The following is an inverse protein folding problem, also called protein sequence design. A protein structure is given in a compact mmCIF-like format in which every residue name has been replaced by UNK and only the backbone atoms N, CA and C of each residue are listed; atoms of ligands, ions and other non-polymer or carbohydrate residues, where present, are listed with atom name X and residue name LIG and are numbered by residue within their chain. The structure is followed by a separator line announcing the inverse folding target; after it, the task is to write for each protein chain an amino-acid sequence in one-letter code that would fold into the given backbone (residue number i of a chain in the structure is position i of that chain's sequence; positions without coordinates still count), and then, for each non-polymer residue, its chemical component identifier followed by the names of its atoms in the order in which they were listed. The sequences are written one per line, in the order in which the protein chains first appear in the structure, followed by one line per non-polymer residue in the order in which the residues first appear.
data_IF_976455793657
#
_entry.id   IF_976455793657
#
_cell.length_a   1.000
_cell.length_b   1.000
_cell.length_c   1.000
_cell.angle_alpha   90.00
_cell.angle_beta   90.00
_cell.angle_gamma   90.00
#
_symmetry.space_group_name_H-M   'P 1'
#
loop_
_entity.id
_entity.type
_entity.pdbx_description
1 polymer ?
#
# COMPACT_ATOMS: atom_id res chain seq x y z
N UNK A 1 46.95 -21.78 7.06
CA UNK A 1 45.71 -21.18 7.39
C UNK A 1 45.32 -20.24 5.92
N UNK A 2 44.78 -20.18 5.58
CA UNK A 2 44.60 -19.61 3.93
C UNK A 2 43.28 -18.45 4.98
N UNK A 3 44.22 -17.39 4.79
CA UNK A 3 43.21 -15.95 5.36
C UNK A 3 43.09 -15.36 3.63
N UNK A 4 42.26 -15.92 3.13
CA UNK A 4 41.24 -15.01 1.97
C UNK A 4 40.53 -13.75 2.22
N UNK A 5 41.18 -12.36 1.60
CA UNK A 5 40.62 -11.49 2.18
C UNK A 5 39.24 -11.04 1.64
N UNK A 6 38.81 -12.27 0.31
CA UNK A 6 37.66 -11.88 0.09
C UNK A 6 36.43 -12.29 1.37
N UNK A 7 36.81 -13.21 1.78
CA UNK A 7 35.84 -13.93 3.28
C UNK A 7 36.35 -12.99 4.35
N UNK A 8 37.38 -12.43 4.89
CA UNK A 8 37.70 -11.47 5.59
C UNK A 8 36.69 -10.25 5.31
N UNK A 9 36.61 -9.89 3.84
CA UNK A 9 35.46 -8.71 3.40
C UNK A 9 34.61 -9.00 3.35
N UNK A 10 33.80 -10.32 3.37
CA UNK A 10 32.99 -10.85 3.80
C UNK A 10 32.17 -10.60 4.76
N UNK A 11 32.92 -11.41 5.87
CA UNK A 11 32.73 -10.83 7.49
C UNK A 11 32.62 -9.59 7.62
N UNK A 12 33.29 -8.78 7.30
CA UNK A 12 33.26 -7.19 7.31
C UNK A 12 32.03 -6.59 6.54
N UNK A 13 31.31 -7.18 5.52
CA UNK A 13 30.72 -6.43 5.08
C UNK A 13 29.06 -7.19 6.28
N UNK A 14 27.81 -6.01 6.72
CA UNK A 14 26.59 -6.31 7.09
C UNK A 14 25.70 -6.42 5.68
N UNK A 15 25.68 -7.10 5.25
CA UNK A 15 24.74 -7.33 4.47
C UNK A 15 23.31 -7.14 4.23
N UNK A 16 22.75 -5.96 3.67
CA UNK A 16 21.44 -5.60 3.78
C UNK A 16 20.47 -7.28 3.28
N UNK A 17 19.75 -7.16 4.22
CA UNK A 17 18.88 -8.66 4.21
C UNK A 17 17.99 -8.43 2.41
N UNK A 18 17.62 -9.56 1.56
CA UNK A 18 17.19 -9.37 1.17
C UNK A 18 15.74 -8.82 0.46
N UNK A 19 14.96 -8.11 0.20
CA UNK A 19 13.83 -7.52 -0.34
C UNK A 19 12.96 -8.75 -0.70
N UNK A 20 11.45 -8.49 -0.35
CA UNK A 20 10.65 -9.75 -1.22
C UNK A 20 10.33 -9.35 -2.12
N UNK A 21 10.59 -7.88 -2.56
CA UNK A 21 10.34 -7.57 -3.95
C UNK A 21 11.66 -6.87 -4.51
N UNK A 22 11.86 -6.90 -5.92
CA UNK A 22 13.02 -6.09 -6.82
C UNK A 22 13.06 -4.82 -7.21
N UNK A 23 14.02 -3.72 -6.75
CA UNK A 23 13.58 -2.80 -7.35
C UNK A 23 13.43 -2.53 -8.55
N UNK A 24 13.68 -3.87 -9.45
CA UNK A 24 12.91 -3.73 -11.12
C UNK A 24 11.58 -3.37 -11.18
N UNK A 25 11.16 -4.07 -10.27
CA UNK A 25 9.27 -4.36 -10.26
C UNK A 25 8.59 -3.13 -9.97
N UNK A 26 9.03 -2.33 -9.50
CA UNK A 26 9.03 -0.57 -9.09
C UNK A 26 8.94 0.08 -10.36
N UNK A 27 10.50 -0.01 -10.67
CA UNK A 27 10.65 0.97 -11.85
C UNK A 27 9.76 0.52 -13.23
N UNK A 28 9.49 -0.59 -13.54
CA UNK A 28 9.00 -0.68 -14.43
C UNK A 28 7.96 -0.23 -14.71
N UNK A 29 7.02 -0.68 -13.29
CA UNK A 29 5.53 0.22 -13.35
C UNK A 29 5.45 1.09 -13.44
N UNK A 30 6.59 1.83 -12.87
CA UNK A 30 6.38 3.34 -13.11
C UNK A 30 6.81 4.37 -14.42
N UNK A 31 7.89 3.29 -15.18
CA UNK A 31 7.74 3.62 -16.38
C UNK A 31 6.06 3.72 -17.13
N UNK A 32 5.77 2.53 -17.24
CA UNK A 32 3.98 2.25 -17.80
C UNK A 32 3.35 3.26 -17.47
N UNK A 33 3.30 3.79 -15.88
CA UNK A 33 2.29 4.67 -15.69
C UNK A 33 3.01 6.37 -16.15
N UNK A 34 3.84 6.36 -15.92
CA UNK A 34 4.81 7.50 -16.65
C UNK A 34 4.25 7.76 -18.22
N UNK A 35 4.57 6.67 -18.98
CA UNK A 35 3.86 6.58 -20.76
C UNK A 35 2.69 6.96 -20.64
N UNK A 36 1.84 6.42 -20.03
CA UNK A 36 0.39 6.39 -20.01
C UNK A 36 -0.24 7.81 -19.53
N UNK A 37 0.24 8.11 -18.69
CA UNK A 37 0.37 9.94 -18.11
C UNK A 37 0.19 10.87 -19.11
N UNK A 38 1.83 10.77 -19.73
CA UNK A 38 1.95 11.42 -20.93
C UNK A 38 0.92 11.35 -21.82
N UNK A 39 0.83 10.37 -22.15
CA UNK A 39 -0.11 9.83 -23.62
C UNK A 39 -1.73 10.92 -23.44
N UNK A 40 -2.08 10.51 -22.05
CA UNK A 40 -3.58 10.74 -21.07
C UNK A 40 -3.31 12.56 -21.10
N UNK A 41 -2.55 13.14 -20.83
CA UNK A 41 -1.79 14.21 -20.94
C UNK A 41 -2.07 15.12 -22.74
N UNK A 42 -1.61 14.29 -23.32
CA UNK A 42 -1.43 14.75 -24.66
C UNK A 42 -3.02 14.71 -25.12
N UNK A 43 -3.37 13.72 -25.15
CA UNK A 43 -5.26 13.45 -25.65
C UNK A 43 -6.01 13.95 -24.73
N UNK A 44 -5.88 14.56 -23.49
CA UNK A 44 -6.96 14.96 -22.86
C UNK A 44 -8.04 13.92 -22.18
N UNK A 45 -7.53 12.71 -22.10
CA UNK A 45 -7.69 11.59 -21.29
C UNK A 45 -8.46 11.57 -20.06
N UNK A 46 -9.05 12.07 -19.36
CA UNK A 46 -9.11 12.47 -18.00
C UNK A 46 -10.32 11.84 -16.95
N UNK A 47 -10.69 11.20 -17.92
CA UNK A 47 -11.71 10.47 -17.30
C UNK A 47 -11.57 8.92 -17.06
N UNK A 48 -12.74 8.61 -15.99
CA UNK A 48 -12.40 7.35 -15.07
C UNK A 48 -11.86 6.25 -15.60
N UNK A 49 -11.95 5.74 -17.40
CA UNK A 49 -11.33 4.87 -17.44
C UNK A 49 -10.16 4.97 -17.78
N UNK A 50 -9.68 6.01 -18.60
CA UNK A 50 -8.11 6.77 -18.46
C UNK A 50 -7.49 6.70 -17.46
N UNK A 51 -7.80 6.76 -16.30
CA UNK A 51 -7.44 6.73 -15.08
C UNK A 51 -7.79 5.15 -14.80
N UNK A 52 -7.99 4.30 -15.20
CA UNK A 52 -7.91 2.66 -14.73
C UNK A 52 -6.88 2.32 -15.41
N UNK A 53 -6.90 2.46 -16.74
CA UNK A 53 -5.57 2.19 -18.13
C UNK A 53 -4.24 2.88 -17.77
N UNK A 54 -4.41 3.49 -16.34
CA UNK A 54 -2.93 4.39 -15.77
C UNK A 54 -3.20 2.95 -14.89
N UNK A 55 -3.60 2.40 -13.70
CA UNK A 55 -3.61 1.44 -12.93
C UNK A 55 -3.23 0.43 -13.93
N UNK A 56 -3.14 -0.34 -14.97
CA UNK A 56 -3.52 -1.18 -16.02
C UNK A 56 -1.62 -1.24 -16.56
N UNK A 57 -1.80 -0.25 -16.73
CA UNK A 57 -0.11 0.71 -17.31
C UNK A 57 0.46 0.67 -16.51
N UNK A 58 0.49 0.85 -15.13
CA UNK A 58 1.13 0.62 -14.37
C UNK A 58 1.58 -1.09 -13.97
N UNK A 59 0.06 -2.00 -13.69
CA UNK A 59 0.37 -3.12 -13.38
C UNK A 59 1.21 -3.74 -14.61
N UNK A 60 0.67 -3.96 -15.50
CA UNK A 60 1.41 -4.63 -16.49
C UNK A 60 2.95 -5.01 -16.69
N UNK A 61 3.65 -3.92 -16.72
CA UNK A 61 5.32 -3.50 -16.68
C UNK A 61 5.59 -4.52 -15.44
N UNK A 62 5.35 -4.47 -14.20
CA UNK A 62 5.73 -5.29 -13.03
C UNK A 62 5.23 -6.45 -13.01
N UNK A 63 3.92 -7.06 -13.68
CA UNK A 63 3.66 -8.76 -14.19
C UNK A 63 4.71 -9.00 -14.98
N UNK A 64 4.98 -8.50 -15.80
CA UNK A 64 5.73 -9.21 -17.11
C UNK A 64 7.28 -8.95 -16.87
N UNK A 65 7.99 -7.97 -15.49
CA UNK A 65 9.00 -7.82 -15.30
C UNK A 65 9.38 -9.21 -14.06
N UNK A 66 8.48 -9.25 -13.59
CA UNK A 66 8.04 -10.49 -12.38
C UNK A 66 8.45 -11.61 -12.87
N UNK A 67 7.51 -12.07 -13.99
CA UNK A 67 7.72 -13.18 -14.44
C UNK A 67 8.69 -13.99 -15.11
N UNK A 68 9.41 -12.60 -16.25
CA UNK A 68 10.62 -12.98 -17.24
C UNK A 68 12.14 -12.77 -16.34
N UNK A 69 11.93 -11.70 -15.88
CA UNK A 69 12.98 -11.46 -15.05
C UNK A 69 13.37 -12.28 -13.66
N UNK A 70 12.03 -11.57 -12.81
CA UNK A 70 12.66 -11.86 -11.36
C UNK A 70 12.12 -13.64 -11.19
N UNK A 71 11.18 -14.06 -12.03
CA UNK A 71 11.19 -15.36 -11.94
C UNK A 71 10.15 -15.56 -10.89
N UNK A 72 9.31 -14.70 -10.08
CA UNK A 72 9.04 -15.22 -8.62
C UNK A 72 7.93 -16.03 -8.88
N UNK A 73 7.18 -16.66 -9.97
CA UNK A 73 6.61 -17.65 -10.15
C UNK A 73 7.33 -19.07 -9.20
N UNK A 74 8.66 -18.95 -9.39
CA UNK A 74 8.70 -19.97 -9.16
C UNK A 74 9.80 -19.92 -7.81
N UNK A 75 9.30 -19.05 -6.44
CA UNK A 75 9.88 -19.02 -5.64
C UNK A 75 9.16 -19.79 -4.73
N UNK A 76 10.35 -20.35 -3.79
CA UNK A 76 9.64 -21.73 -2.90
C UNK A 76 8.32 -20.89 -2.05
N UNK A 77 8.52 -19.55 -1.61
CA UNK A 77 7.48 -18.69 -1.10
C UNK A 77 5.87 -18.71 -1.61
N UNK A 78 5.75 -19.53 -3.15
CA UNK A 78 4.76 -18.93 -3.39
C UNK A 78 3.62 -20.56 -3.44
N UNK A 79 4.55 -21.47 -2.53
CA UNK A 79 3.87 -22.79 -2.59
C UNK A 79 3.41 -23.48 -3.92
N UNK A 80 3.89 -23.46 -5.15
CA UNK A 80 3.89 -24.03 -6.18
C UNK A 80 5.33 -24.56 -6.75
N UNK A 81 4.55 -26.19 -6.38
CA UNK A 81 5.23 -27.09 -7.58
C UNK A 81 4.60 -27.16 -8.84
N UNK A 82 5.59 -26.09 -9.65
CA UNK A 82 5.32 -26.65 -11.46
C UNK A 82 5.22 -27.80 -11.78
N UNK A 83 6.41 -28.56 -11.56
CA UNK A 83 6.73 -30.06 -11.83
C UNK A 83 5.59 -31.44 -11.45
N UNK A 84 4.57 -31.07 -10.61
CA UNK A 84 3.73 -31.50 -10.24
C UNK A 84 2.14 -31.74 -11.31
N UNK A 85 2.35 -33.49 -11.16
CA UNK A 85 1.05 -34.15 -13.00
C UNK A 85 -0.09 -34.42 -12.43
N UNK A 86 -0.73 -33.89 -11.17
CA UNK A 86 -1.77 -33.89 -10.34
C UNK A 86 -2.79 -33.76 -10.88
N UNK A 87 -3.79 -34.88 -11.23
CA UNK A 87 -4.95 -34.94 -12.13
C UNK A 87 -6.08 -33.72 -11.57
N UNK A 88 -6.57 -33.29 -12.60
CA UNK A 88 -7.65 -31.85 -11.99
C UNK A 88 -8.83 -32.69 -11.07
N UNK A 89 -9.05 -34.20 -11.58
CA UNK A 89 -10.23 -35.42 -11.24
C UNK A 89 -9.79 -35.21 -9.14
N UNK A 90 -8.45 -35.51 -9.24
CA UNK A 90 -7.72 -35.36 -8.04
C UNK A 90 -8.19 -34.32 -7.10
N UNK A 91 -8.68 -33.26 -7.39
CA UNK A 91 -7.66 -31.83 -6.58
C UNK A 91 -9.77 -30.87 -6.87
N UNK A 92 -10.23 -31.85 -7.55
CA UNK A 92 -11.53 -31.00 -7.88
C UNK A 92 -13.04 -30.99 -6.72
N UNK A 93 -12.87 -31.89 -5.43
CA UNK A 93 -13.60 -31.77 -4.35
C UNK A 93 -12.88 -30.40 -4.08
N UNK A 94 -11.55 -30.32 -3.72
CA UNK A 94 -10.60 -29.41 -3.07
C UNK A 94 -11.14 -28.09 -4.09
N UNK A 95 -11.24 -27.56 -5.07
CA UNK A 95 -11.58 -26.57 -6.11
C UNK A 95 -12.62 -26.09 -6.07
N UNK A 96 -13.83 -27.18 -6.01
CA UNK A 96 -15.22 -26.72 -5.62
C UNK A 96 -15.38 -26.26 -4.14
N UNK A 97 -14.74 -26.73 -3.60
CA UNK A 97 -14.81 -26.52 -1.87
C UNK A 97 -13.96 -24.85 -1.52
N UNK A 98 -13.24 -24.45 -2.23
CA UNK A 98 -12.66 -23.64 -2.39
C UNK A 98 -13.68 -22.47 -3.01
N UNK A 99 -13.90 -22.96 -4.35
CA UNK A 99 -14.70 -21.49 -5.13
C UNK A 99 -16.52 -21.25 -3.97
N UNK A 100 -16.60 -22.64 -3.26
CA UNK A 100 -17.56 -22.16 -2.53
C UNK A 100 -17.48 -21.05 -1.28
N UNK A 101 -16.20 -21.26 -1.08
CA UNK A 101 -15.60 -20.63 0.06
C UNK A 101 -15.45 -19.24 -0.36
N UNK A 102 -14.82 -19.31 -1.67
CA UNK A 102 -14.53 -17.93 -2.06
C UNK A 102 -15.90 -16.73 -2.64
N UNK A 103 -16.49 -17.58 -2.75
CA UNK A 103 -17.99 -16.70 -3.34
C UNK A 103 -18.64 -16.29 -2.18
N UNK A 104 -19.11 -16.94 -1.23
CA UNK A 104 -19.30 -16.74 -0.37
C UNK A 104 -19.03 -15.78 0.53
N UNK A 105 -17.66 -15.65 0.02
CA UNK A 105 -16.64 -14.09 0.86
C UNK A 105 -16.86 -12.93 -0.24
N UNK A 106 -17.35 -13.04 -1.02
CA UNK A 106 -17.74 -12.16 -2.03
C UNK A 106 -18.90 -12.01 -2.02
N UNK A 107 -20.21 -12.81 -1.56
CA UNK A 107 -21.31 -12.48 -1.11
C UNK A 107 -21.39 -11.60 0.01
N UNK A 108 -20.72 -11.86 1.14
CA UNK A 108 -20.80 -10.84 2.32
C UNK A 108 -20.10 -10.20 2.32
N UNK A 109 -19.31 -9.72 1.08
CA UNK A 109 -18.71 -8.39 0.77
C UNK A 109 -19.68 -7.52 0.24
N UNK A 110 -20.35 -8.54 -0.44
CA UNK A 110 -21.39 -7.58 -1.90
C UNK A 110 -22.39 -6.95 -0.52
N UNK A 111 -23.30 -8.06 0.14
CA UNK A 111 -24.10 -7.79 1.04
C UNK A 111 -23.87 -6.24 2.08
N UNK A 112 -21.98 -6.39 2.48
CA UNK A 112 -22.00 -5.21 3.54
C UNK A 112 -22.01 -3.97 2.69
N UNK A 113 -21.62 -3.96 1.25
CA UNK A 113 -21.68 -2.44 0.11
C UNK A 113 -23.16 -2.01 0.17
N UNK A 114 -24.17 -3.62 0.01
CA UNK A 114 -25.54 -3.09 -0.49
C UNK A 114 -26.13 -2.20 1.11
N UNK A 115 -25.48 -2.64 2.45
CA UNK A 115 -26.50 -2.25 3.07
C UNK A 115 -26.32 -0.85 3.80
N UNK A 116 -24.15 -1.01 4.00
CA UNK A 116 -23.68 0.16 3.35
C UNK A 116 -23.66 1.31 2.70
N UNK A 117 -25.10 2.45 3.10
CA UNK A 117 -24.96 3.65 2.22
C UNK A 117 -23.99 4.81 1.06
N UNK A 118 -23.09 4.36 2.34
CA UNK A 118 -22.00 5.75 1.83
C UNK A 118 -21.34 4.72 0.93
N UNK A 119 -21.36 3.44 0.37
CA UNK A 119 -20.78 3.26 -1.13
C UNK A 119 -21.44 3.82 -1.97
N UNK A 120 -22.46 4.14 -1.97
CA UNK A 120 -23.27 4.27 -3.35
C UNK A 120 -23.46 5.95 -3.48
N UNK A 121 -22.45 6.48 -2.66
CA UNK A 121 -22.40 8.36 -2.35
C UNK A 121 -21.17 8.49 -3.37
N UNK A 122 -20.72 9.86 -3.61
CA UNK A 122 -19.74 10.41 -4.11
C UNK A 122 -18.89 8.99 -5.29
N UNK A 123 -17.46 9.92 -5.22
CA UNK A 123 -16.60 8.72 -5.21
C UNK A 123 -16.71 7.23 -5.40
N UNK A 124 -17.10 6.90 -4.30
CA UNK A 124 -17.43 5.26 -4.10
C UNK A 124 -18.36 4.29 -5.02
N UNK A 125 -19.31 5.36 -5.62
CA UNK A 125 -19.91 5.49 -6.49
C UNK A 125 -19.31 4.02 -7.88
N UNK A 126 -18.07 4.98 -8.50
CA UNK A 126 -17.31 4.32 -9.45
C UNK A 126 -16.49 3.12 -8.99
N UNK A 127 -16.30 2.43 -7.98
CA UNK A 127 -15.64 1.46 -7.10
C UNK A 127 -16.92 0.67 -7.93
N UNK A 128 -18.84 0.96 -6.80
CA UNK A 128 -19.25 -0.30 -6.92
C UNK A 128 -19.68 -0.31 -8.59
N UNK A 129 -19.80 0.27 -9.12
CA UNK A 129 -20.18 -0.19 -10.68
C UNK A 129 -19.00 -0.69 -11.34
N UNK A 130 -17.39 -0.64 -11.01
CA UNK A 130 -16.69 -1.35 -11.53
C UNK A 130 -16.69 -2.71 -10.98
N UNK A 131 -16.77 -3.16 -9.55
CA UNK A 131 -17.13 -4.37 -8.87
C UNK A 131 -17.90 -5.44 -9.90
N UNK A 132 -19.87 -4.48 -9.68
CA UNK A 132 -20.78 -4.52 -11.15
C UNK A 132 -20.15 -5.19 -12.14
N UNK A 133 -19.65 -4.72 -12.81
CA UNK A 133 -18.89 -4.86 -14.11
C UNK A 133 -18.12 -6.26 -14.01
N UNK A 134 -16.75 -6.01 -12.76
CA UNK A 134 -16.20 -7.38 -13.11
C UNK A 134 -16.39 -8.35 -12.49
N UNK A 135 -17.27 -8.70 -11.70
CA UNK A 135 -17.75 -9.79 -10.87
C UNK A 135 -18.19 -11.00 -11.36
N UNK A 136 -18.96 -10.84 -12.82
CA UNK A 136 -19.30 -12.13 -13.55
C UNK A 136 -18.20 -12.15 -14.39
N UNK A 137 -17.26 -11.73 -14.70
CA UNK A 137 -16.05 -11.57 -15.32
C UNK A 137 -15.19 -12.79 -14.52
N UNK A 138 -15.36 -12.22 -13.13
CA UNK A 138 -14.17 -12.93 -11.99
C UNK A 138 -15.32 -14.53 -11.50
N UNK A 139 -16.10 -14.38 -11.85
CA UNK A 139 -17.04 -15.92 -11.20
C UNK A 139 -16.53 -16.56 -12.05
N UNK A 140 -16.40 -16.17 -13.96
CA UNK A 140 -16.27 -17.08 -14.73
C UNK A 140 -15.03 -17.94 -14.65
N UNK A 141 -13.95 -16.73 -14.37
CA UNK A 141 -12.65 -16.80 -14.66
C UNK A 141 -12.21 -17.60 -13.43
N UNK A 142 -12.43 -17.48 -11.98
CA UNK A 142 -11.83 -17.96 -11.16
C UNK A 142 -12.38 -19.67 -11.31
N UNK A 143 -13.10 -20.06 -12.13
CA UNK A 143 -13.73 -21.58 -12.33
C UNK A 143 -12.25 -22.21 -11.95
N UNK A 144 -12.27 -22.16 -13.96
CA UNK A 144 -10.77 -22.89 -14.63
C UNK A 144 -8.88 -22.55 -13.33
N UNK A 145 -9.32 -20.91 -12.99
CA UNK A 145 -7.71 -20.70 -12.53
C UNK A 145 -8.15 -21.68 -10.96
N UNK A 146 -9.02 -21.80 -10.53
CA UNK A 146 -9.25 -22.41 -9.28
C UNK A 146 -8.38 -24.12 -9.42
N UNK A 147 -9.36 -24.66 -10.49
CA UNK A 147 -9.09 -26.13 -10.82
C UNK A 147 -8.00 -25.93 -11.09
N UNK A 148 -7.20 -25.45 -12.07
CA UNK A 148 -5.84 -25.51 -12.44
C UNK A 148 -4.60 -25.22 -11.73
N UNK A 149 -4.80 -23.73 -10.04
CA UNK A 149 -3.86 -23.95 -9.64
C UNK A 149 -3.95 -24.70 -8.77
N UNK A 150 -4.86 -25.09 -8.04
CA UNK A 150 -4.94 -26.28 -7.07
C UNK A 150 -3.78 -27.84 -7.12
N UNK A 151 -3.81 -28.38 -8.33
CA UNK A 151 -3.12 -29.13 -9.13
C UNK A 151 -1.62 -28.88 -8.98
N UNK A 152 -1.09 -27.80 -8.73
CA UNK A 152 0.46 -27.32 -8.81
C UNK A 152 0.31 -26.71 -7.12
N UNK A 153 -0.09 -26.18 -5.82
CA UNK A 153 -0.22 -26.47 -4.81
C UNK A 153 0.55 -27.48 -4.24
N UNK A 154 1.82 -26.83 -3.24
CA UNK A 154 2.08 -28.03 -2.58
C UNK A 154 0.92 -28.61 -0.85
N UNK A 155 0.39 -27.51 -0.90
CA UNK A 155 -0.92 -26.98 0.19
C UNK A 155 -2.36 -26.51 -0.81
N UNK A 156 -2.87 -27.64 -1.23
CA UNK A 156 -4.42 -26.39 -2.04
C UNK A 156 -5.24 -26.66 -0.71
N UNK A 157 -5.48 -27.02 0.29
CA UNK A 157 -6.07 -26.48 1.41
C UNK A 157 -6.12 -25.34 2.22
N UNK A 158 -6.16 -24.07 1.35
CA UNK A 158 -5.82 -22.71 1.89
C UNK A 158 -7.42 -22.14 2.91
N UNK A 159 -7.39 -21.00 2.58
CA UNK A 159 -8.34 -20.59 4.11
C UNK A 159 -10.03 -20.30 3.31
N UNK A 160 -9.58 -20.81 1.95
CA UNK A 160 -10.80 -20.01 1.15
C UNK A 160 -11.51 -21.62 1.05
N UNK A 161 -10.83 -22.86 0.96
CA UNK A 161 -11.08 -23.92 1.49
C UNK A 161 -11.44 -24.35 2.50
N UNK A 162 -10.76 -23.57 3.58
CA UNK A 162 -11.22 -23.64 5.28
C UNK A 162 -12.95 -23.38 5.07
N UNK A 163 -13.06 -21.80 4.89
CA UNK A 163 -14.39 -21.40 5.00
C UNK A 163 -15.61 -22.38 3.95
N UNK A 164 -14.74 -22.89 2.80
CA UNK A 164 -16.02 -23.72 2.08
C UNK A 164 -16.14 -24.86 2.46
N UNK A 165 -15.35 -25.54 3.40
CA UNK A 165 -15.11 -26.72 4.07
C UNK A 165 -16.59 -26.82 5.66
N UNK A 166 -16.15 -25.54 5.98
CA UNK A 166 -16.66 -25.16 7.48
C UNK A 166 -18.15 -25.21 6.78
N UNK A 167 -18.80 -24.19 5.65
CA UNK A 167 -19.95 -23.65 5.01
C UNK A 167 -20.35 -24.98 5.10
N UNK A 168 -20.34 -26.08 3.89
CA UNK A 168 -20.42 -27.28 3.27
C UNK A 168 -21.01 -28.23 4.64
N UNK A 169 -19.83 -28.39 5.37
CA UNK A 169 -20.19 -29.39 6.86
C UNK A 169 -19.30 -30.47 6.42
N UNK A 170 -18.46 -30.53 5.32
CA UNK A 170 -17.47 -31.63 4.81
C UNK A 170 -16.45 -31.82 5.16
N UNK A 171 -15.73 -30.82 6.20
CA UNK A 171 -14.58 -31.29 6.95
C UNK A 171 -14.87 -30.11 8.67
N UNK A 172 -14.44 -30.56 9.34
CA UNK A 172 -13.78 -29.49 10.77
C UNK A 172 -12.05 -29.16 10.37
N UNK A 173 -12.60 -27.98 9.92
CA UNK A 173 -10.81 -27.18 9.38
C UNK A 173 -10.52 -26.57 10.35
N UNK A 174 -9.41 -26.12 10.51
CA UNK A 174 -8.99 -25.13 11.58
C UNK A 174 -9.29 -23.90 11.50
N UNK A 175 -9.44 -22.85 12.66
CA UNK A 175 -10.57 -22.13 12.72
C UNK A 175 -9.34 -21.09 12.40
N UNK A 176 -7.86 -20.83 12.61
CA UNK A 176 -6.96 -20.12 12.49
C UNK A 176 -6.54 -19.59 10.99
N UNK A 177 -6.68 -20.47 10.37
CA UNK A 177 -7.15 -20.25 8.83
C UNK A 177 -8.38 -19.64 8.39
N UNK A 178 -9.45 -19.79 8.52
CA UNK A 178 -10.22 -19.10 9.03
C UNK A 178 -10.66 -17.70 8.92
N UNK A 179 -10.21 -17.77 10.28
CA UNK A 179 -9.71 -16.27 10.36
C UNK A 179 -8.72 -15.35 10.19
N UNK A 180 -8.15 -16.06 9.61
CA UNK A 180 -6.70 -15.36 8.78
C UNK A 180 -7.56 -14.82 7.52
N UNK A 181 -8.32 -15.85 6.67
CA UNK A 181 -9.13 -15.58 5.59
C UNK A 181 -9.88 -14.87 5.81
N UNK A 182 -10.82 -14.71 6.47
CA UNK A 182 -12.32 -13.46 6.64
C UNK A 182 -11.27 -12.12 7.12
N UNK A 183 -9.82 -11.97 7.82
CA UNK A 183 -8.94 -11.01 8.12
C UNK A 183 -8.81 -9.98 6.42
N UNK A 184 -8.26 -11.11 6.57
CA UNK A 184 -7.65 -10.39 4.68
C UNK A 184 -8.31 -10.37 3.62
N UNK A 185 -9.37 -10.76 3.73
CA UNK A 185 -10.57 -10.39 2.82
C UNK A 185 -11.38 -9.17 2.99
N UNK A 186 -11.17 -8.61 4.58
CA UNK A 186 -11.71 -7.82 5.32
C UNK A 186 -11.03 -6.49 4.47
N UNK A 187 -9.27 -6.81 4.76
CA UNK A 187 -8.86 -5.90 4.31
C UNK A 187 -9.02 -5.65 3.02
N UNK A 188 -8.92 -6.59 1.93
CA UNK A 188 -9.14 -6.56 0.21
C UNK A 188 -10.53 -5.45 0.30
N UNK A 189 -11.48 -6.09 0.90
CA UNK A 189 -12.78 -5.66 0.37
C UNK A 189 -13.05 -3.99 0.76
N UNK A 190 -11.98 -3.68 2.19
CA UNK A 190 -12.12 -2.19 2.78
C UNK A 190 -11.36 -1.34 1.42
N UNK A 191 -10.45 -1.64 1.54
CA UNK A 191 -8.98 -1.23 0.70
C UNK A 191 -9.44 -1.09 -0.50
N UNK A 192 -9.67 -2.08 -1.63
CA UNK A 192 -9.79 -2.10 -3.24
C UNK A 192 -11.05 -1.07 -3.29
N UNK A 193 -12.11 -0.91 -2.81
CA UNK A 193 -13.02 -0.05 -2.88
C UNK A 193 -12.79 1.21 -2.71
N UNK A 194 -12.04 1.57 -1.06
CA UNK A 194 -11.18 3.13 -1.40
C UNK A 194 -10.37 3.42 -2.78
N UNK A 195 -9.54 2.41 -2.85
CA UNK A 195 -8.49 2.75 -3.76
C UNK A 195 -9.05 2.81 -5.09
N UNK A 196 -9.75 2.49 -5.72
CA UNK A 196 -10.61 2.59 -7.03
C UNK A 196 -11.60 3.74 -6.95
N UNK A 197 -12.22 4.26 -5.48
CA UNK A 197 -13.04 5.16 -5.45
C UNK A 197 -12.06 6.96 -6.01
N UNK A 198 -11.07 6.49 -5.29
CA UNK A 198 -10.06 8.02 -5.63
C UNK A 198 -8.92 7.71 -6.77
N UNK A 199 -8.81 7.07 -7.46
CA UNK A 199 -8.23 6.69 -8.72
C UNK A 199 -8.46 7.70 -9.79
N UNK A 200 -9.81 7.67 -9.94
CA UNK A 200 -10.36 9.02 -11.25
C UNK A 200 -9.87 10.13 -10.62
N UNK A 201 -10.45 10.96 -9.40
CA UNK A 201 -10.33 12.07 -8.86
C UNK A 201 -9.22 12.12 -9.19
N UNK A 202 -8.16 11.76 -8.91
CA UNK A 202 -6.39 12.85 -8.50
C UNK A 202 -5.84 12.24 -9.99
N UNK A 203 -6.10 11.36 -11.16
CA UNK A 203 -6.14 11.16 -12.31
C UNK A 203 -5.91 12.31 -13.52
N UNK A 204 -7.31 12.68 -13.23
CA UNK A 204 -8.51 14.00 -14.07
C UNK A 204 -7.72 15.03 -13.60
N UNK A 205 -7.86 15.33 -12.20
CA UNK A 205 -7.17 16.51 -11.93
C UNK A 205 -5.73 17.04 -12.65
N UNK A 206 -4.64 15.75 -12.53
CA UNK A 206 -3.66 15.69 -12.58
C UNK A 206 -3.74 16.17 -14.34
N UNK A 207 -4.25 15.63 -14.80
CA UNK A 207 -4.57 15.41 -16.65
C UNK A 207 -4.86 16.83 -16.83
N UNK A 208 -5.43 17.51 -16.42
CA UNK A 208 -6.27 18.52 -16.66
C UNK A 208 -5.73 20.08 -16.42
N UNK A 209 -4.09 19.95 -15.77
CA UNK A 209 -3.70 20.88 -15.28
C UNK A 209 -3.08 21.95 -16.29
N UNK A 210 -3.19 23.19 -16.21
CA UNK A 210 -2.98 23.98 -17.08
C UNK A 210 -1.62 24.02 -17.05
N UNK A 211 -0.59 23.65 -18.49
CA UNK A 211 1.07 23.40 -18.25
C UNK A 211 1.59 24.69 -18.23
N UNK A 212 0.89 25.92 -18.79
CA UNK A 212 1.26 27.14 -18.98
C UNK A 212 1.38 28.36 -17.58
N UNK A 213 0.82 27.81 -16.55
CA UNK A 213 0.00 28.21 -15.31
C UNK A 213 1.21 27.94 -14.38
N UNK A 214 2.20 26.36 -14.70
CA UNK A 214 3.01 25.13 -13.85
C UNK A 214 4.34 26.04 -14.20
N UNK A 215 4.68 26.26 -15.39
CA UNK A 215 6.09 26.85 -15.84
C UNK A 215 5.74 28.58 -15.07
N UNK A 216 4.90 28.83 -14.72
CA UNK A 216 5.16 30.69 -14.29
C UNK A 216 5.05 30.63 -12.48
N UNK A 217 4.20 29.86 -11.88
CA UNK A 217 4.01 29.79 -10.44
C UNK A 217 4.58 28.59 -9.82
N UNK A 218 5.68 28.48 -9.05
CA UNK A 218 6.15 28.06 -8.42
C UNK A 218 4.86 27.02 -7.27
N UNK A 219 4.11 27.88 -6.96
CA UNK A 219 3.09 27.03 -6.05
C UNK A 219 2.29 26.16 -6.85
N UNK A 220 1.87 26.42 -7.88
CA UNK A 220 1.26 25.91 -9.00
C UNK A 220 1.92 24.54 -9.32
N UNK A 221 3.02 24.83 -9.18
CA UNK A 221 3.93 23.49 -10.08
C UNK A 221 3.59 22.72 -9.15
N UNK A 222 4.49 22.59 -7.47
CA UNK A 222 4.29 22.31 -6.30
C UNK A 222 3.16 21.58 -6.43
N UNK A 223 1.97 21.81 -6.29
CA UNK A 223 1.15 21.58 -6.22
C UNK A 223 0.32 20.57 -6.84
N UNK A 224 0.63 20.68 -8.88
CA UNK A 224 0.42 19.78 -9.56
C UNK A 224 1.73 18.18 -9.19
N UNK A 225 2.75 18.83 -8.83
CA UNK A 225 3.42 17.88 -8.64
C UNK A 225 3.09 16.73 -7.26
N UNK A 226 2.92 17.22 -6.10
CA UNK A 226 2.47 16.74 -5.25
C UNK A 226 0.85 15.63 -5.60
N UNK A 227 0.31 16.24 -6.63
CA UNK A 227 -1.10 15.34 -7.10
C UNK A 227 -0.22 14.34 -7.81
N UNK A 228 0.29 14.57 -8.54
CA UNK A 228 0.95 13.59 -9.26
C UNK A 228 1.93 12.32 -8.85
N UNK A 229 2.09 12.43 -7.17
CA UNK A 229 3.13 11.80 -6.48
C UNK A 229 1.74 10.94 -6.46
N UNK A 230 0.52 11.51 -5.36
CA UNK A 230 -0.66 10.71 -4.41
C UNK A 230 -1.18 10.11 -6.30
N UNK A 231 -1.38 10.12 -7.53
CA UNK A 231 -1.76 9.60 -8.48
C UNK A 231 -0.94 8.19 -8.54
N UNK A 232 0.69 8.66 -8.54
CA UNK A 232 1.51 7.40 -8.82
C UNK A 232 1.23 6.33 -7.24
N UNK A 233 1.01 6.74 -6.01
CA UNK A 233 0.88 6.13 -4.72
C UNK A 233 -0.34 5.11 -5.10
N UNK A 234 -1.42 6.14 -5.69
CA UNK A 234 -2.86 5.44 -5.64
C UNK A 234 -3.27 3.95 -6.72
N UNK A 235 -1.92 4.37 -7.52
CA UNK A 235 -2.08 3.56 -9.02
C UNK A 235 -1.45 2.51 -8.54
N UNK A 236 -0.51 2.10 -8.01
CA UNK A 236 0.26 1.26 -7.62
C UNK A 236 -0.03 0.62 -6.52
N UNK A 237 -1.02 1.31 -5.46
CA UNK A 237 -1.34 0.28 -4.21
C UNK A 237 -2.74 0.21 -4.99
N UNK A 238 -3.82 0.49 -6.06
CA UNK A 238 -4.97 0.17 -6.12
C UNK A 238 -4.38 -1.42 -7.28
N UNK A 239 -3.41 -1.85 -8.13
CA UNK A 239 -2.52 -2.66 -8.48
C UNK A 239 -2.16 -3.96 -7.17
N UNK A 240 -1.23 -3.30 -6.26
CA UNK A 240 -1.26 -4.00 -4.95
C UNK A 240 -2.60 -4.90 -4.76
N UNK A 241 -3.38 -4.24 -4.48
CA UNK A 241 -5.15 -4.36 -4.25
C UNK A 241 -5.53 -5.85 -4.81
N UNK A 242 -5.72 -5.22 -6.34
CA UNK A 242 -6.14 -6.32 -7.31
C UNK A 242 -5.18 -7.34 -7.90
N UNK A 243 -4.13 -7.31 -7.76
CA UNK A 243 -2.87 -8.53 -7.98
C UNK A 243 -2.48 -9.10 -6.83
N UNK A 244 -3.54 -9.94 -5.87
CA UNK A 244 -3.20 -10.56 -4.71
C UNK A 244 -3.32 -12.01 -5.32
N UNK A 245 -2.29 -12.66 -5.58
CA UNK A 245 -2.15 -13.89 -6.44
C UNK A 245 -1.00 -14.80 -6.50
N UNK A 246 -0.81 -16.25 -5.98
CA UNK A 246 0.64 -17.00 -5.73
C UNK A 246 1.27 -17.14 -6.67
N UNK A 247 0.76 -17.23 -8.19
CA UNK A 247 1.62 -17.12 -9.19
C UNK A 247 3.10 -15.99 -9.82
N UNK A 248 2.66 -14.56 -8.71
CA UNK A 248 3.28 -13.27 -8.26
C UNK A 248 3.74 -13.19 -7.24
N UNK A 249 3.92 -14.44 -6.36
CA UNK A 249 4.33 -14.06 -5.13
C UNK A 249 3.95 -13.14 -4.39
N UNK A 250 2.46 -12.46 -4.39
CA UNK A 250 1.89 -11.41 -4.16
C UNK A 250 0.53 -11.90 -3.39
N UNK A 251 0.47 -13.05 -2.95
CA UNK A 251 -0.62 -13.23 -1.72
C UNK A 251 -0.29 -13.03 -0.65
N UNK A 252 -1.61 -12.64 -0.15
CA UNK A 252 -1.35 -12.24 1.45
C UNK A 252 -1.26 -13.44 2.42
N UNK A 253 0.02 -13.51 3.38
CA UNK A 253 -0.03 -14.62 4.05
C UNK A 253 -0.48 -14.79 5.01
N UNK A 254 -0.62 -13.89 6.01
CA UNK A 254 -1.23 -12.95 7.35
C UNK A 254 -2.02 -11.49 7.32
N UNK A 255 -2.75 -11.70 7.86
CA UNK A 255 -3.63 -9.68 8.09
C UNK A 255 -3.55 -9.97 9.58
N UNK A 256 -3.32 -8.73 10.30
CA UNK A 256 -2.87 -8.38 11.09
C UNK A 256 -3.91 -8.72 12.41
N UNK A 257 -3.88 -9.58 13.22
CA UNK A 257 -4.78 -10.07 14.17
C UNK A 257 -5.02 -9.39 15.20
N UNK A 258 -4.72 -8.34 15.26
CA UNK A 258 -4.62 -7.06 16.29
C UNK A 258 -5.87 -6.21 16.64
N UNK A 259 -6.86 -6.15 16.74
CA UNK A 259 -7.67 -5.10 16.65
C UNK A 259 -7.51 -4.07 16.96
N UNK A 260 -6.42 -3.51 17.67
CA UNK A 260 -5.79 -1.95 18.04
C UNK A 260 -4.85 -1.58 16.29
N UNK A 261 -4.56 -2.48 15.98
CA UNK A 261 -4.17 -2.65 14.51
C UNK A 261 -5.21 -1.60 12.99
N UNK A 262 -6.41 -2.24 13.54
CA UNK A 262 -8.02 -2.05 12.44
C UNK A 262 -7.97 -1.14 13.11
N UNK A 263 -8.44 -0.55 14.12
CA UNK A 263 -8.41 0.85 14.64
C UNK A 263 -7.73 1.67 14.22
N UNK A 264 -6.39 1.55 15.00
CA UNK A 264 -5.45 2.51 14.32
C UNK A 264 -5.35 2.72 12.73
N UNK A 265 -5.58 2.03 11.89
CA UNK A 265 -5.86 2.11 10.42
C UNK A 265 -6.90 2.81 9.93
N UNK A 266 -7.99 2.33 10.58
CA UNK A 266 -9.83 2.70 10.19
C UNK A 266 -10.00 3.96 10.71
N UNK A 267 -9.22 4.86 11.50
CA UNK A 267 -8.99 5.95 12.18
C UNK A 267 -8.52 7.17 10.76
N UNK A 268 -7.45 7.02 10.15
CA UNK A 268 -7.05 7.05 8.82
C UNK A 268 -7.81 7.21 7.40
N UNK A 269 -8.53 6.08 7.13
CA UNK A 269 -9.37 5.97 6.22
C UNK A 269 -10.69 6.12 5.57
N UNK A 270 -11.09 6.82 4.76
CA UNK A 270 -12.46 6.94 4.61
C UNK A 270 -13.45 5.50 4.54
N UNK A 271 -14.30 5.86 4.95
CA UNK A 271 -15.24 6.59 5.60
C UNK A 271 -15.15 7.05 7.02
N UNK A 272 -13.87 5.98 7.85
CA UNK A 272 -14.15 6.33 9.39
C UNK A 272 -13.10 7.15 9.62
N UNK A 273 -12.09 8.02 9.09
CA UNK A 273 -11.26 9.23 9.07
C UNK A 273 -12.03 10.18 10.00
N UNK A 274 -10.93 9.99 11.11
CA UNK A 274 -11.23 11.06 12.10
C UNK A 274 -10.82 12.55 11.78
N UNK A 275 -9.36 12.79 11.28
CA UNK A 275 -9.11 14.17 11.06
C UNK A 275 -9.19 14.47 9.23
N UNK A 276 -10.21 14.24 8.57
CA UNK A 276 -10.87 15.25 7.61
C UNK A 276 -11.81 16.51 8.39
N UNK A 277 -11.77 17.33 7.31
CA UNK A 277 -12.80 18.17 7.29
C UNK A 277 -13.92 18.06 7.76
N UNK A 278 -14.00 18.53 9.16
CA UNK A 278 -15.41 18.38 10.14
C UNK A 278 -15.86 17.51 11.00
N UNK A 279 -14.15 16.69 11.06
CA UNK A 279 -14.31 15.74 11.68
C UNK A 279 -13.91 15.44 13.27
N UNK A 280 -13.83 14.87 14.11
CA UNK A 280 -13.49 15.03 15.61
C UNK A 280 -12.00 15.24 16.01
N UNK A 281 -10.73 14.97 14.90
CA UNK A 281 -9.93 15.19 14.95
C UNK A 281 -9.44 16.45 13.74
N UNK A 282 -10.24 17.19 13.45
CA UNK A 282 -10.00 18.38 12.32
C UNK A 282 -9.01 18.96 13.10
N UNK A 283 -7.98 18.93 12.26
CA UNK A 283 -7.28 20.32 12.81
C UNK A 283 -7.00 21.67 11.97
N UNK A 284 -7.79 21.45 11.17
CA UNK A 284 -7.71 22.77 9.86
C UNK A 284 -8.24 24.33 10.26
N UNK A 285 -9.56 23.90 11.16
CA UNK A 285 -10.24 25.07 11.70
C UNK A 285 -9.35 26.24 12.04
N UNK A 286 -9.64 27.18 12.14
CA UNK A 286 -8.78 28.72 12.47
C UNK A 286 -7.02 28.32 12.02
N UNK A 287 -6.77 27.54 10.56
CA UNK A 287 -5.36 27.39 10.23
C UNK A 287 -5.66 27.45 8.99
N UNK A 288 -4.13 27.88 8.42
CA UNK A 288 -4.44 27.97 6.90
C UNK A 288 -3.23 27.50 6.69
N UNK A 289 -2.50 27.50 5.11
CA UNK A 289 -1.61 26.26 4.68
C UNK A 289 -0.01 27.64 4.01
N UNK A 290 0.63 26.86 4.54
CA UNK A 290 2.18 27.52 3.54
C UNK A 290 1.59 28.49 2.11
N UNK A 291 1.03 28.63 1.95
CA UNK A 291 0.75 29.33 0.66
C UNK A 291 0.27 31.05 1.55
N UNK A 292 -0.78 30.45 2.44
CA UNK A 292 -1.37 31.23 2.73
C UNK A 292 -0.50 32.47 3.88
N UNK A 293 1.03 31.44 4.64
CA UNK A 293 1.98 31.56 6.18
C UNK A 293 2.98 32.33 5.10
N UNK A 294 3.08 32.12 3.83
CA UNK A 294 4.15 32.87 3.05
C UNK A 294 3.78 33.68 1.81
N UNK A 295 2.57 34.23 1.96
CA UNK A 295 2.11 34.92 1.06
C UNK A 295 2.98 36.37 0.81
N UNK A 296 3.35 36.63 -0.04
CA UNK A 296 3.90 38.00 -0.45
C UNK A 296 5.81 37.50 -0.38
N UNK A 297 6.28 36.54 -0.06
CA UNK A 297 7.47 35.63 -0.31
C UNK A 297 7.86 35.00 -0.82
N UNK A 298 7.50 34.75 -2.17
CA UNK A 298 8.20 34.05 -3.22
C UNK A 298 9.48 33.17 -3.06
N UNK A 299 10.37 33.18 -3.13
CA UNK A 299 11.57 32.27 -2.55
C UNK A 299 10.83 31.45 -1.32
N UNK A 300 10.32 32.08 -0.52
CA UNK A 300 10.11 30.98 0.82
C UNK A 300 8.66 30.45 0.34
N UNK A 301 7.65 30.25 -0.85
CA UNK A 301 7.28 29.71 -1.07
C UNK A 301 8.00 28.47 -2.18
N UNK A 302 8.79 28.87 -2.92
CA UNK A 302 9.14 27.93 -3.71
C UNK A 302 10.12 26.74 -3.31
N UNK A 303 10.92 27.25 -2.05
CA UNK A 303 11.42 26.90 -1.16
C UNK A 303 11.03 25.47 -0.46
N UNK A 304 9.34 25.67 0.30
CA UNK A 304 8.67 25.14 0.85
C UNK A 304 8.01 24.10 -0.04
N UNK A 305 7.46 24.61 -0.77
CA UNK A 305 7.08 23.85 -2.29
C UNK A 305 8.12 22.85 -2.66
N UNK A 306 9.21 23.14 -2.84
CA UNK A 306 10.36 21.68 -3.09
C UNK A 306 10.24 20.92 -2.24
N UNK A 307 10.35 21.17 -1.13
CA UNK A 307 10.30 20.34 0.53
C UNK A 307 9.05 19.26 0.54
N UNK A 308 7.77 19.99 0.32
CA UNK A 308 6.49 19.30 0.31
C UNK A 308 6.48 18.46 -0.93
N UNK A 309 6.91 18.83 -2.42
CA UNK A 309 7.17 17.75 -3.21
C UNK A 309 8.17 16.72 -2.69
N UNK A 310 9.31 17.06 -2.25
CA UNK A 310 10.65 16.02 -1.68
C UNK A 310 9.51 15.17 -0.79
N UNK A 311 9.34 15.60 0.27
CA UNK A 311 8.35 14.84 0.94
C UNK A 311 7.53 13.51 0.49
N UNK A 312 6.14 14.30 -0.50
CA UNK A 312 5.20 13.30 -1.45
C UNK A 312 6.20 12.50 -1.83
N UNK A 313 6.90 12.65 -2.77
CA UNK A 313 8.35 11.80 -3.48
C UNK A 313 8.25 10.87 -3.10
N UNK A 314 9.24 10.77 -1.85
CA UNK A 314 9.21 9.70 -0.58
C UNK A 314 8.41 8.25 -0.12
N UNK A 315 7.16 9.28 -0.10
CA UNK A 315 5.94 8.82 0.03
C UNK A 315 5.31 8.14 -0.90
N UNK A 316 5.83 8.59 -1.84
CA UNK A 316 5.52 7.90 -3.28
C UNK A 316 6.69 6.45 -3.86
N UNK A 317 7.36 7.07 -3.32
CA UNK A 317 8.79 6.32 -3.59
C UNK A 317 8.71 4.67 -2.75
N UNK A 318 8.22 5.05 -1.33
CA UNK A 318 7.92 3.99 -0.71
C UNK A 318 6.70 3.19 -0.90
N UNK A 319 5.41 3.21 -1.61
CA UNK A 319 4.65 2.52 -2.52
C UNK A 319 5.13 1.86 -3.48
N UNK A 320 6.06 3.03 -4.26
CA UNK A 320 6.64 2.28 -5.77
C UNK A 320 8.17 0.93 -5.26
N UNK A 321 8.35 1.63 -4.11
CA UNK A 321 9.61 -0.13 -3.69
C UNK A 321 8.38 -1.18 -3.04
N UNK A 322 7.49 -1.37 -2.99
CA UNK A 322 6.17 -2.10 -2.72
C UNK A 322 6.39 -3.00 -3.70
N UNK A 323 6.31 -2.08 -5.38
CA UNK A 323 5.48 -2.57 -6.24
C UNK A 323 3.82 -3.11 -6.27
N UNK A 324 3.38 -4.31 -6.70
CA UNK A 324 2.16 -4.93 -6.62
C UNK A 324 2.37 -6.01 -5.37
N UNK A 325 2.87 -5.51 -4.27
CA UNK A 325 2.78 -6.00 -2.98
C UNK A 325 2.05 -5.24 -1.82
N UNK A 326 2.11 -3.88 -2.13
CA UNK A 326 1.57 -2.89 -1.45
C UNK A 326 0.38 -3.57 -0.70
N UNK A 327 -0.05 -3.33 0.40
CA UNK A 327 -1.17 -3.66 0.75
C UNK A 327 -1.32 -3.20 2.71
N UNK A 328 -2.22 -2.38 3.41
CA UNK A 328 -2.24 -2.61 4.76
C UNK A 328 -2.65 -3.51 5.01
N UNK A 329 -2.34 -3.29 6.63
CA UNK A 329 -2.73 -4.35 7.71
C UNK A 329 -2.26 -6.07 7.49
N UNK A 330 -1.04 -6.24 6.32
CA UNK A 330 -1.16 -7.67 6.01
C UNK A 330 0.46 -7.50 5.60
N UNK A 331 1.08 -9.01 6.02
CA UNK A 331 2.18 -9.19 5.93
C UNK A 331 1.74 -9.87 4.56
N UNK A 332 2.82 -9.41 3.04
CA UNK A 332 3.01 -10.09 1.91
C UNK A 332 4.74 -10.51 1.51
N UNK A 333 4.89 -10.04 2.48
CA UNK A 333 6.72 -9.59 2.35
C UNK A 333 7.34 -8.77 3.17
N UNK A 334 8.90 -8.78 3.24
CA UNK A 334 9.72 -7.74 3.96
C UNK A 334 10.35 -6.88 2.64
N UNK A 335 10.08 -5.33 2.97
CA UNK A 335 11.22 -4.56 1.82
C UNK A 335 11.90 -4.26 2.93
N UNK A 336 13.23 -4.26 1.94
CA UNK A 336 14.65 -3.71 2.41
C UNK A 336 15.20 -2.67 1.93
N UNK A 337 14.34 -2.88 0.44
CA UNK A 337 15.13 -1.99 -0.56
C UNK A 337 14.85 -0.67 -0.85
N UNK A 338 14.95 0.52 -1.87
CA UNK A 338 14.75 1.82 -1.71
C UNK A 338 14.67 2.61 -0.51
N UNK A 339 12.85 3.57 -0.06
CA UNK A 339 13.51 4.48 1.11
C UNK A 339 13.57 3.54 2.36
N UNK A 340 12.97 1.85 2.18
CA UNK A 340 13.08 1.08 3.57
C UNK A 340 14.75 1.19 3.67
N UNK A 341 15.73 1.17 2.95
CA UNK A 341 16.95 1.67 3.50
C UNK A 341 17.33 1.82 4.89
N UNK A 342 16.52 3.48 4.65
CA UNK A 342 16.82 4.34 5.24
C UNK A 342 15.91 4.67 6.88
N UNK A 343 14.55 3.85 6.50
CA UNK A 343 13.59 4.14 7.53
C UNK A 343 12.88 3.04 7.44
N UNK A 344 12.26 2.26 8.35
CA UNK A 344 11.21 1.09 8.70
C UNK A 344 9.82 1.77 7.92
N UNK A 345 9.71 2.96 8.20
CA UNK A 345 8.27 3.31 8.09
C UNK A 345 8.12 4.79 7.23
N UNK A 346 8.76 5.07 5.85
CA UNK A 346 9.11 6.27 5.18
C UNK A 346 8.10 7.32 4.77
N UNK A 347 7.07 5.79 4.43
CA UNK A 347 5.56 6.86 4.03
C UNK A 347 5.41 7.44 5.64
N UNK A 348 5.03 7.04 6.63
CA UNK A 348 4.29 7.81 7.55
C UNK A 348 5.02 8.77 8.11
N UNK A 349 6.83 8.44 8.32
CA UNK A 349 7.18 9.90 8.14
C UNK A 349 7.34 10.65 7.50
N UNK A 350 7.37 11.05 6.19
CA UNK A 350 7.50 11.90 4.95
C UNK A 350 5.91 12.37 5.21
N UNK A 351 4.96 11.49 5.57
CA UNK A 351 3.47 12.12 5.39
C UNK A 351 3.26 13.28 6.28
N UNK A 352 3.97 12.66 7.92
CA UNK A 352 3.48 13.55 9.15
C UNK A 352 4.69 14.83 9.03
N UNK A 353 5.52 14.67 8.27
CA UNK A 353 6.38 16.31 8.04
C UNK A 353 5.58 17.03 7.10
N UNK A 354 5.11 16.56 6.17
CA UNK A 354 4.06 16.77 4.84
C UNK A 354 3.42 17.71 5.39
N UNK A 355 2.19 16.85 6.66
CA UNK A 355 1.27 18.05 7.22
C UNK A 355 1.64 18.72 7.82
N UNK A 356 2.81 18.77 8.78
CA UNK A 356 3.45 19.59 9.87
C UNK A 356 3.92 20.94 8.98
N UNK A 357 4.31 20.88 7.90
CA UNK A 357 5.38 21.93 6.67
C UNK A 357 4.13 22.93 6.34
N UNK A 358 3.39 21.68 5.78
CA UNK A 358 1.78 22.17 4.81
C UNK A 358 0.75 23.49 5.47
N UNK A 359 0.68 22.55 6.89
CA UNK A 359 -0.08 23.56 7.91
C UNK A 359 0.35 24.68 8.54
N UNK A 360 1.85 23.85 9.34
CA UNK A 360 2.48 25.24 10.47
C UNK A 360 0.69 25.47 11.48
N UNK A 361 0.79 24.21 12.26
CA UNK A 361 -0.30 24.29 13.28
C UNK A 361 -0.53 25.24 14.71
N UNK A 362 0.69 26.08 14.63
CA UNK A 362 1.03 26.51 15.60
C UNK A 362 0.87 28.18 15.32
N UNK A 363 0.38 28.18 14.01
CA UNK A 363 0.15 29.83 13.42
C UNK A 363 -1.70 29.64 12.95
N UNK A 364 -2.39 30.32 13.52
CA UNK A 364 -3.75 30.66 13.89
C UNK A 364 -4.17 32.09 12.60
N UNK A 365 -5.18 32.02 12.08
CA UNK A 365 -6.23 32.91 11.20
C UNK A 365 -7.27 33.49 12.01
N UNK A 366 -7.46 32.43 13.47
CA UNK A 366 -8.97 32.80 14.52
C UNK A 366 -7.79 33.42 15.87
N UNK A 367 -7.53 32.36 16.91
CA UNK A 367 -7.28 33.04 18.49
C UNK A 367 -5.73 32.42 18.27
N UNK A 368 -5.55 32.58 19.43
CA UNK A 368 -4.30 31.52 20.10
C UNK A 368 -4.71 30.05 20.33
N UNK A 369 -6.28 30.20 20.95
CA UNK A 369 -6.63 28.99 21.41
C UNK A 369 -6.88 27.98 19.79
N UNK A 370 -7.27 28.59 19.20
CA UNK A 370 -6.90 28.07 18.00
C UNK A 370 -5.60 27.14 17.30
N UNK A 371 -4.81 27.91 17.50
CA UNK A 371 -3.26 27.70 16.94
C UNK A 371 -3.06 26.09 18.23
N UNK A 372 -3.26 26.76 19.56
CA UNK A 372 -2.99 25.11 20.52
C UNK A 372 -3.75 24.39 19.87
N UNK A 373 -5.45 24.17 19.79
CA UNK A 373 -5.94 23.63 19.21
C UNK A 373 -5.20 22.19 18.48
N UNK A 374 -5.14 23.29 16.74
CA UNK A 374 -4.47 22.89 15.76
C UNK A 374 -3.54 21.81 16.00
N UNK A 375 -2.44 22.67 17.02
CA UNK A 375 -0.93 22.18 17.35
C UNK A 375 -1.58 20.59 18.11
N UNK A 376 -1.94 20.35 18.80
CA UNK A 376 -2.46 19.38 19.75
C UNK A 376 -3.37 18.75 18.46
N UNK A 377 -4.25 18.70 18.12
CA UNK A 377 -4.87 17.87 17.20
C UNK A 377 -3.50 17.44 16.18
N UNK A 378 -2.79 18.05 16.10
CA UNK A 378 -2.32 17.36 14.66
C UNK A 378 -0.99 16.53 15.34
N UNK A 379 0.07 16.54 16.78
CA UNK A 379 0.42 15.79 17.53
C UNK A 379 -0.40 14.46 17.96
N UNK A 380 -2.08 14.75 18.15
CA UNK A 380 -2.56 13.55 18.16
C UNK A 380 -2.88 12.76 17.16
N UNK A 381 -2.74 13.15 15.52
CA UNK A 381 -2.41 12.53 14.73
C UNK A 381 -1.69 11.75 14.07
N UNK A 382 -0.67 12.15 14.62
CA UNK A 382 1.01 11.86 14.44
C UNK A 382 1.13 10.56 15.37
N UNK A 383 0.50 11.09 16.65
CA UNK A 383 0.40 9.94 17.80
C UNK A 383 -0.76 8.56 17.04
N UNK A 384 -1.03 8.66 16.31
CA UNK A 384 -2.07 7.79 15.24
C UNK A 384 -1.37 7.19 14.55
N UNK A 385 -0.77 7.74 13.47
CA UNK A 385 0.58 7.42 12.84
C UNK A 385 1.62 6.37 13.52
N UNK A 386 2.02 6.68 14.36
CA UNK A 386 3.15 6.27 15.12
C UNK A 386 2.58 4.67 15.99
N UNK A 387 1.35 4.65 16.31
CA UNK A 387 0.33 3.79 16.69
C UNK A 387 0.51 2.46 15.63
N UNK A 388 -0.14 3.37 14.66
CA UNK A 388 -0.12 2.67 13.48
C UNK A 388 1.34 1.48 12.97
N UNK A 389 2.28 2.22 12.85
CA UNK A 389 3.73 1.48 12.95
C UNK A 389 3.88 0.89 13.79
N UNK A 390 3.92 0.97 15.24
CA UNK A 390 3.81 0.32 15.96
C UNK A 390 3.12 -1.04 16.22
N UNK A 391 1.43 -1.42 15.54
CA UNK A 391 0.83 -1.95 15.32
C UNK A 391 1.59 -3.26 14.02
N UNK A 392 2.26 -2.63 13.34
CA UNK A 392 2.13 -3.26 12.03
C UNK A 392 3.86 -4.40 12.81
N UNK A 393 4.86 -3.46 13.12
CA UNK A 393 5.72 -4.01 13.33
C UNK A 393 5.57 -5.06 14.58
N UNK A 394 4.26 -5.07 15.68
CA UNK A 394 4.17 -6.66 15.95
C UNK A 394 4.18 -7.38 15.53
N UNK A 395 2.90 -7.51 14.48
CA UNK A 395 2.07 -8.32 13.13
C UNK A 395 3.38 -8.84 12.75
N UNK A 396 4.87 -8.29 12.20
CA UNK A 396 5.65 -8.82 11.59
C UNK A 396 6.83 -8.92 12.14
N UNK A 397 6.99 -9.16 13.38
CA UNK A 397 8.11 -9.24 14.29
C UNK A 397 8.15 -10.64 14.92
N UNK A 398 7.43 -11.22 14.34
CA UNK A 398 7.05 -12.71 14.48
C UNK A 398 7.98 -13.29 13.10
N UNK A 399 8.20 -12.14 12.15
CA UNK A 399 8.51 -13.05 10.86
C UNK A 399 10.24 -13.28 10.92
N UNK A 400 11.01 -13.87 10.65
CA UNK A 400 12.52 -14.28 10.73
C UNK A 400 13.24 -13.42 9.99
N UNK A 401 12.57 -12.73 8.88
CA UNK A 401 13.29 -11.70 7.43
C UNK A 401 12.80 -10.47 8.38
N UNK A 402 11.85 -9.88 8.80
CA UNK A 402 11.48 -9.23 9.80
C UNK A 402 12.58 -8.38 10.49
N UNK A 403 12.62 -9.53 11.61
CA UNK A 403 13.72 -9.72 12.75
C UNK A 403 15.36 -9.33 11.88
N UNK A 404 15.45 -10.31 10.69
CA UNK A 404 16.95 -9.75 10.42
C UNK A 404 17.04 -8.18 9.57
N UNK A 405 15.72 -8.02 9.59
CA UNK A 405 15.72 -6.33 8.59
C UNK A 405 15.91 -5.71 9.85
N UNK A 406 15.06 -5.42 11.18
CA UNK A 406 15.20 -4.78 12.20
C UNK A 406 16.44 -4.87 12.89
N UNK A 407 17.34 -5.68 12.87
CA UNK A 407 18.25 -5.47 13.46
C UNK A 407 19.54 -5.16 12.55
N UNK A 408 19.44 -5.34 11.30
CA UNK A 408 20.56 -4.59 10.71
C UNK A 408 19.64 -3.01 10.10
N UNK A 409 18.30 -3.01 10.60
CA UNK A 409 18.14 -1.44 10.45
C UNK A 409 18.34 -0.39 11.84
N UNK A 410 19.01 -1.21 12.99
CA UNK A 410 19.42 -0.59 13.87
C UNK A 410 20.50 -0.08 14.06
N UNK A 411 21.26 -0.80 13.25
CA UNK A 411 23.15 -0.96 12.76
C UNK A 411 23.63 0.64 11.66
N UNK A 412 22.54 0.19 10.85
CA UNK A 412 22.46 0.71 9.40
C UNK A 412 21.38 2.17 9.30
N UNK A 413 20.57 1.75 9.65
CA UNK A 413 19.35 3.04 9.51
C UNK A 413 19.66 4.40 9.95
N UNK A 414 19.23 5.38 8.65
CA UNK A 414 19.89 6.71 9.28
C UNK A 414 18.72 7.45 10.48
N UNK A 415 17.40 6.93 10.00
CA UNK A 415 16.46 7.73 11.22
C UNK A 415 16.46 6.78 12.45
N UNK A 416 16.81 5.69 12.67
CA UNK A 416 16.51 5.19 14.12
C UNK A 416 18.26 5.36 14.77
N UNK A 417 19.06 5.31 13.65
CA UNK A 417 20.28 6.84 14.54
C UNK A 417 20.58 7.65 14.57
N UNK A 418 19.57 8.32 14.46
CA UNK A 418 19.48 9.82 14.42
C UNK A 418 18.83 10.17 15.74
N UNK A 419 17.85 8.85 16.24
CA UNK A 419 16.92 9.23 17.23
C UNK A 419 17.36 8.74 18.46
N UNK A 420 18.50 7.75 17.51
CA UNK A 420 18.97 6.94 19.35
C UNK A 420 20.28 7.82 19.76
N UNK A 421 20.78 8.63 18.48
CA UNK A 421 22.29 9.95 18.65
C UNK A 421 21.15 10.75 19.94
N UNK A 422 19.91 11.67 19.27
CA UNK A 422 19.28 12.49 20.78
C UNK A 422 19.24 11.82 21.79
N UNK A 423 18.64 10.21 21.99
CA UNK A 423 18.51 9.75 23.14
C UNK A 423 19.54 9.27 24.07
N UNK A 424 21.06 9.59 23.96
CA UNK A 424 22.48 9.68 24.16
C UNK A 424 22.90 7.74 24.06
N UNK A 425 21.97 6.91 23.12
CA UNK A 425 22.21 5.43 23.28
C UNK A 425 23.35 5.15 22.42
N UNK A 426 24.03 4.57 22.70
CA UNK A 426 25.51 4.38 21.24
C UNK A 426 24.78 3.13 20.52
N UNK A 427 26.15 3.80 19.78
CA UNK A 427 25.70 3.02 18.42
C UNK A 427 25.88 0.98 18.36
N UNK A 428 24.78 0.93 17.99
CA UNK A 428 24.94 -0.91 18.31
C UNK A 428 26.06 -1.60 17.50
N UNK A 429 26.65 -2.39 18.13
CA UNK A 429 27.56 -2.97 17.48
C UNK A 429 27.59 -4.13 16.59
N UNK A 430 28.30 -4.31 15.86
CA UNK A 430 28.04 -5.05 14.39
C UNK A 430 28.74 -6.58 15.07
#
# INVERSE_FOLDING_TARGET
MLHDPALARAAKADPRPQSAVSTGVGLCGLVGLLLWSGIARWFHMDGPYAALVNVAACGMPMVLWSIFVDKVHRNPTTGINWESTTSWRETLDISLTKLAGLWMTWAVIALVYGVSRFYWRGNYLFSMEAFQAAAPVLFVASIPYVIWIDRKLIDPKDGAWALGAWLMGTANPDKDAIYNHLRSWGVKGFFLAFMLAIVPGGFGEFVRADTSLLLRDPVALSNWLITFMFVIDVAFATVGYVLTMRPLDSHIRSANPYAAAWLAALICYPPFVLMADGGPLDYHPGTSDWVHWYAGHPILLAITGAVLVMLTAIYAWATIAFGFRFSNLTHRGVLTHGPYAFSRHPAYLSKNLFWLISTIPFLSTGTMVDAARATILMGVVAGIYYWRAQTEEWHLGEDPAYQAYTQWMARNGAVPRFFGWLAGKPPPVA
#
